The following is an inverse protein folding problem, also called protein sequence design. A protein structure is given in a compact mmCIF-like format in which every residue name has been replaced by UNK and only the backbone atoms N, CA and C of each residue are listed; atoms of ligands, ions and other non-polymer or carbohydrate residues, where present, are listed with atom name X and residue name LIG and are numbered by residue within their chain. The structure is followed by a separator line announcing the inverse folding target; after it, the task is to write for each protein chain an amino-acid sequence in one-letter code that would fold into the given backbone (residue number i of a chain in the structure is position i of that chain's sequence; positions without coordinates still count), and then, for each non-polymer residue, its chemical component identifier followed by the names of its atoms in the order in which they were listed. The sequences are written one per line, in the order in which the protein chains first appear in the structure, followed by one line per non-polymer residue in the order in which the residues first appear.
data_IF_525183118205
#
_entry.id   IF_525183118205
#
_cell.length_a   1.000
_cell.length_b   1.000
_cell.length_c   1.000
_cell.angle_alpha   90.00
_cell.angle_beta   90.00
_cell.angle_gamma   90.00
#
_symmetry.space_group_name_H-M   'P 1'
#
loop_
_entity.id
_entity.type
_entity.pdbx_description
1 polymer ?
#
# COMPACT_ATOMS: atom_id res chain seq x y z
N UNK A 1 21.00 2.03 -18.48
CA UNK A 1 20.90 0.42 -18.11
C UNK A 1 21.75 -0.49 -18.20
N UNK A 2 21.77 -1.63 -17.24
CA UNK A 2 22.90 -2.36 -17.48
C UNK A 2 22.93 -3.29 -18.49
N UNK A 3 23.56 -3.07 -19.37
CA UNK A 3 23.38 -4.10 -21.03
C UNK A 3 23.85 -5.94 -20.15
N UNK A 4 24.01 -6.17 -18.83
CA UNK A 4 24.72 -7.45 -18.51
C UNK A 4 23.72 -8.26 -18.49
N UNK A 5 22.21 -8.00 -18.14
CA UNK A 5 21.10 -8.61 -17.89
C UNK A 5 20.30 -8.75 -19.16
N UNK A 6 19.47 -9.90 -19.00
CA UNK A 6 18.96 -10.66 -20.28
C UNK A 6 17.43 -10.22 -19.94
N UNK A 7 16.56 -9.85 -20.74
CA UNK A 7 15.18 -9.43 -20.31
C UNK A 7 14.09 -9.39 -21.41
N UNK A 8 12.99 -9.39 -21.11
CA UNK A 8 11.77 -9.24 -22.19
C UNK A 8 10.61 -8.07 -22.08
N UNK A 9 11.42 -7.53 -21.73
CA UNK A 9 10.51 -6.06 -21.20
C UNK A 9 9.72 -5.24 -22.65
N UNK A 10 10.07 -5.58 -23.45
CA UNK A 10 9.50 -5.52 -25.00
C UNK A 10 8.30 -6.22 -24.95
N UNK A 11 8.12 -7.14 -24.48
CA UNK A 11 6.99 -8.43 -24.50
C UNK A 11 5.87 -8.42 -23.05
N UNK A 12 6.02 -7.74 -22.37
CA UNK A 12 5.61 -7.65 -21.88
C UNK A 12 4.30 -6.85 -21.68
N UNK A 13 2.95 -7.40 -21.22
CA UNK A 13 1.95 -6.30 -21.40
C UNK A 13 1.72 -5.49 -19.85
N UNK A 14 1.41 -4.08 -20.47
CA UNK A 14 0.89 -3.44 -19.65
C UNK A 14 -0.49 -3.02 -19.21
N UNK A 15 -1.24 -3.26 -17.62
CA UNK A 15 -2.56 -3.06 -17.65
C UNK A 15 -2.95 -2.35 -16.66
N UNK A 16 -3.79 -1.49 -16.95
CA UNK A 16 -4.68 -0.43 -16.07
C UNK A 16 -5.28 -1.41 -14.90
N UNK A 17 -4.65 -1.06 -13.53
CA UNK A 17 -5.06 -2.08 -12.51
C UNK A 17 -5.26 -0.73 -11.17
N UNK A 18 -6.95 -0.84 -10.62
CA UNK A 18 -7.15 0.13 -10.16
C UNK A 18 -7.72 -0.32 -8.66
N UNK A 19 -7.87 0.69 -7.97
CA UNK A 19 -8.47 0.47 -6.49
C UNK A 19 -8.99 1.84 -5.78
N UNK A 20 -9.37 1.91 -4.69
CA UNK A 20 -9.65 3.16 -4.06
C UNK A 20 -8.83 2.95 -2.40
N UNK A 21 -8.66 4.37 -2.34
CA UNK A 21 -8.02 4.99 -1.40
C UNK A 21 -8.69 3.59 0.18
N UNK A 22 -7.90 2.82 0.68
CA UNK A 22 -8.91 2.45 1.91
C UNK A 22 -9.39 3.75 3.27
N UNK A 23 -9.87 2.97 4.22
CA UNK A 23 -10.58 3.95 5.18
C UNK A 23 -9.84 2.67 6.35
N UNK A 24 -8.70 3.81 7.59
CA UNK A 24 -7.93 2.73 8.75
C UNK A 24 -9.29 2.46 9.13
N UNK A 25 -8.92 1.08 9.21
CA UNK A 25 -9.60 0.14 10.09
C UNK A 25 -9.11 -0.44 11.40
N UNK A 26 -9.97 -0.48 12.38
CA UNK A 26 -9.64 -0.92 13.62
C UNK A 26 -10.03 -2.36 13.73
N UNK A 27 -9.16 -3.43 14.60
CA UNK A 27 -9.77 -5.07 14.72
C UNK A 27 -11.14 -4.65 15.83
N UNK A 28 -12.11 -5.97 15.31
CA UNK A 28 -13.06 -5.91 16.51
C UNK A 28 -12.17 -6.69 17.64
N UNK A 29 -12.81 -5.68 18.82
CA UNK A 29 -12.33 -5.64 19.97
C UNK A 29 -11.39 -4.67 20.73
N UNK A 30 -11.52 -3.76 19.45
CA UNK A 30 -10.59 -2.39 19.96
C UNK A 30 -8.94 -2.24 20.17
N UNK A 31 -8.45 -3.76 20.32
CA UNK A 31 -7.01 -3.58 20.84
C UNK A 31 -6.17 -5.10 20.07
N UNK A 32 -5.04 -4.53 19.79
CA UNK A 32 -4.13 -5.54 19.22
C UNK A 32 -3.50 -6.41 20.73
N UNK A 33 -3.18 -7.47 20.52
CA UNK A 33 -2.53 -8.21 21.50
C UNK A 33 -0.80 -8.01 20.96
N UNK A 34 -0.31 -7.67 22.24
CA UNK A 34 1.19 -7.48 22.58
C UNK A 34 1.97 -8.72 22.98
N UNK A 35 3.26 -8.83 22.53
CA UNK A 35 4.08 -9.85 22.94
C UNK A 35 4.43 -10.30 24.17
N UNK A 36 3.98 -9.00 25.43
CA UNK A 36 3.66 -9.25 26.71
C UNK A 36 2.87 -9.62 27.27
N UNK A 37 1.85 -10.05 26.38
CA UNK A 37 -0.09 -10.27 26.68
C UNK A 37 -0.74 -9.14 27.32
N UNK A 38 -0.40 -7.56 27.22
CA UNK A 38 -1.42 -6.64 27.28
C UNK A 38 -1.62 -6.61 25.88
N UNK A 39 -3.00 -6.13 26.13
CA UNK A 39 -3.65 -5.15 24.85
C UNK A 39 -3.51 -4.15 24.68
N UNK A 40 -2.85 -3.34 23.41
CA UNK A 40 -2.50 -1.82 23.06
C UNK A 40 -3.66 -1.45 22.26
N UNK A 41 -4.12 -0.16 22.05
CA UNK A 41 -4.53 0.57 21.04
C UNK A 41 -3.72 1.17 20.01
N UNK A 42 -3.38 1.15 19.15
CA UNK A 42 -2.44 1.52 18.11
C UNK A 42 -3.13 1.99 16.54
N UNK A 43 -2.98 3.21 16.00
CA UNK A 43 -3.20 3.15 14.64
C UNK A 43 -2.05 2.07 13.57
N UNK A 44 -2.57 2.18 12.63
CA UNK A 44 -2.25 0.92 12.21
C UNK A 44 -2.28 1.02 10.11
N UNK A 45 -2.74 -0.18 9.76
CA UNK A 45 -2.95 -0.30 8.21
C UNK A 45 -4.02 0.25 7.67
N UNK A 46 -4.02 0.53 6.39
CA UNK A 46 -4.98 1.73 5.69
C UNK A 46 -5.14 3.07 5.60
N UNK A 47 -5.55 3.96 4.46
CA UNK A 47 -5.54 5.14 4.62
C UNK A 47 -3.85 5.64 4.64
N UNK A 48 -4.45 6.99 4.47
CA UNK A 48 -3.82 8.23 4.44
C UNK A 48 -2.39 8.25 5.75
N UNK A 49 -1.79 7.73 5.17
CA UNK A 49 -0.62 8.01 6.99
C UNK A 49 0.39 9.38 6.07
N UNK A 50 -0.43 10.38 7.07
CA UNK A 50 0.27 11.36 6.76
C UNK A 50 2.00 11.68 6.79
N UNK A 51 2.31 11.29 8.19
CA UNK A 51 4.14 11.47 8.58
C UNK A 51 4.70 10.02 8.65
N UNK A 52 4.19 9.10 7.85
CA UNK A 52 5.07 8.50 7.75
C UNK A 52 5.22 7.66 5.85
N UNK A 53 6.45 7.17 5.78
CA UNK A 53 7.05 7.72 4.30
C UNK A 53 7.73 6.74 3.84
N UNK A 54 8.07 5.97 2.72
CA UNK A 54 9.35 5.16 2.55
C UNK A 54 10.63 6.23 2.49
N UNK A 55 11.58 5.49 3.11
CA UNK A 55 12.69 5.84 3.48
C UNK A 55 12.64 6.09 5.21
N UNK A 56 12.21 6.52 5.68
CA UNK A 56 11.29 6.37 7.28
C UNK A 56 12.26 5.13 7.77
N UNK A 57 12.60 5.18 9.24
CA UNK A 57 12.77 3.91 9.73
C UNK A 57 11.63 3.13 10.09
N UNK A 58 11.73 2.06 9.69
CA UNK A 58 10.24 1.22 9.96
C UNK A 58 10.21 0.69 11.55
N UNK A 59 11.22 1.26 12.88
CA UNK A 59 10.99 0.70 14.32
C UNK A 59 10.89 2.30 14.35
N UNK A 60 10.40 2.30 16.01
CA UNK A 60 10.08 3.75 16.83
C UNK A 60 8.48 4.19 16.35
N UNK A 61 8.14 3.80 15.98
CA UNK A 61 6.42 4.42 15.76
C UNK A 61 5.72 3.85 16.82
N UNK A 62 4.66 4.69 17.51
CA UNK A 62 3.88 4.00 18.47
C UNK A 62 2.58 3.44 17.53
N UNK A 63 2.62 2.69 16.74
CA UNK A 63 1.87 1.85 15.28
C UNK A 63 1.74 0.44 15.42
N UNK A 64 0.63 -0.10 14.81
CA UNK A 64 0.78 -1.68 14.93
C UNK A 64 0.63 -1.77 13.22
N UNK A 65 1.78 -2.11 12.67
CA UNK A 65 1.74 -2.44 10.65
C UNK A 65 1.24 -0.88 10.11
N UNK A 66 1.86 -0.62 10.85
CA UNK A 66 1.46 1.15 9.79
C UNK A 66 1.74 1.42 8.58
N UNK A 67 1.40 1.52 7.22
CA UNK A 67 1.42 1.41 5.81
C UNK A 67 1.93 3.11 5.45
N UNK A 68 3.07 2.68 5.16
CA UNK A 68 3.74 4.21 4.88
C UNK A 68 2.82 5.19 3.28
N UNK A 69 2.69 6.51 3.17
CA UNK A 69 1.96 6.49 2.18
C UNK A 69 0.74 6.68 2.11
N UNK A 70 0.04 6.24 1.18
CA UNK A 70 -1.60 6.01 0.70
C UNK A 70 -2.09 4.31 0.80
N UNK A 71 -2.75 3.96 1.37
CA UNK A 71 -2.82 2.44 1.21
C UNK A 71 -4.09 2.58 0.00
N UNK A 72 -4.55 1.07 -0.76
CA UNK A 72 -5.04 1.27 -1.82
C UNK A 72 -5.97 0.24 -1.51
N UNK A 73 -6.92 -0.59 -1.80
CA UNK A 73 -7.87 -1.92 -1.90
C UNK A 73 -8.99 -2.17 -3.22
N UNK A 74 -9.41 -3.01 -3.53
CA UNK A 74 -10.63 -2.92 -4.24
C UNK A 74 -11.77 -3.63 -3.45
N UNK A 75 -12.81 -3.26 -3.40
CA UNK A 75 -14.33 -4.29 -2.47
C UNK A 75 -14.74 -5.11 -3.58
N UNK A 76 -14.53 -5.59 -4.69
CA UNK A 76 -14.93 -6.65 -5.34
C UNK A 76 -13.17 -7.28 -5.24
N UNK A 77 -13.52 -8.59 -4.42
CA UNK A 77 -12.17 -9.55 -3.96
C UNK A 77 -11.34 -10.11 -5.21
N UNK A 78 -11.86 -10.08 -6.60
CA UNK A 78 -11.11 -10.84 -7.58
C UNK A 78 -10.24 -9.73 -8.51
N UNK A 79 -10.93 -8.53 -8.33
CA UNK A 79 -10.14 -7.30 -8.89
C UNK A 79 -9.06 -6.86 -7.55
N UNK A 80 -9.57 -7.44 -6.69
CA UNK A 80 -8.75 -6.41 -4.99
C UNK A 80 -6.90 -7.85 -5.41
N UNK A 81 -7.73 -9.20 -5.58
CA UNK A 81 -6.56 -9.92 -5.98
C UNK A 81 -5.97 -9.72 -7.14
N UNK A 82 -6.46 -9.62 -8.44
CA UNK A 82 -5.65 -8.63 -9.44
C UNK A 82 -4.61 -8.00 -8.92
N UNK A 83 -5.34 -6.47 -8.04
CA UNK A 83 -4.28 -5.97 -7.54
C UNK A 83 -3.35 -6.09 -6.85
N UNK A 84 -3.20 -7.02 -5.97
CA UNK A 84 -1.83 -7.52 -5.56
C UNK A 84 -1.06 -8.09 -6.04
N UNK A 85 -1.35 -8.95 -7.25
CA UNK A 85 -0.40 -9.40 -8.03
C UNK A 85 0.10 -9.12 -9.11
N UNK A 86 -0.43 -8.34 -10.13
CA UNK A 86 -0.53 -7.70 -11.34
C UNK A 86 0.52 -6.02 -10.54
N UNK A 87 0.42 -5.39 -9.98
CA UNK A 87 0.99 -4.42 -9.25
C UNK A 87 2.93 -4.97 -8.72
N UNK A 88 3.67 -3.87 -9.32
CA UNK A 88 4.59 -3.94 -9.16
C UNK A 88 5.41 -2.58 -8.51
N UNK A 89 6.44 -2.90 -7.37
CA UNK A 89 7.05 -2.00 -7.15
C UNK A 89 7.37 -1.28 -7.92
N UNK A 90 7.51 0.20 -8.27
CA UNK A 90 8.30 0.99 -8.37
C UNK A 90 7.35 1.86 -9.92
N UNK A 91 5.88 0.99 -10.16
CA UNK A 91 5.18 1.27 -10.99
C UNK A 91 4.13 2.76 -10.43
N UNK A 92 4.10 3.61 -11.90
CA UNK A 92 3.49 4.63 -11.60
C UNK A 92 1.97 4.64 -11.19
N UNK A 93 1.58 4.94 -10.26
CA UNK A 93 -0.10 5.75 -9.81
C UNK A 93 -0.28 6.87 -10.08
N UNK A 94 -1.70 7.00 -10.64
CA UNK A 94 -2.38 8.11 -11.01
C UNK A 94 -3.66 8.27 -10.24
N UNK A 95 -3.78 9.38 -9.53
CA UNK A 95 -4.90 9.80 -8.39
C UNK A 95 -5.80 9.93 -9.74
N UNK A 96 -7.38 9.32 -9.89
CA UNK A 96 -8.11 9.89 -10.87
C UNK A 96 -9.56 10.12 -10.93
N UNK A 97 -10.02 10.50 -9.48
CA UNK A 97 -10.78 11.50 -9.02
C UNK A 97 -10.53 12.20 -7.93
N UNK A 98 -11.59 12.87 -7.70
CA UNK A 98 -11.55 13.80 -6.23
C UNK A 98 -10.80 15.10 -6.48
N UNK A 99 -10.54 15.62 -5.46
CA UNK A 99 -9.54 16.80 -5.46
C UNK A 99 -8.32 16.95 -5.91
N UNK A 100 -7.30 15.71 -5.83
CA UNK A 100 -5.89 15.59 -6.21
C UNK A 100 -5.82 14.57 -7.18
N UNK A 101 -7.16 15.22 -8.05
CA UNK A 101 -6.75 14.53 -9.85
C UNK A 101 -6.25 14.71 -10.45
N UNK A 102 -4.99 13.90 -11.13
CA UNK A 102 -4.07 13.76 -11.58
C UNK A 102 -2.94 13.67 -10.91
N UNK A 103 -2.61 13.90 -9.77
CA UNK A 103 -1.40 13.74 -8.91
C UNK A 103 -0.98 12.37 -9.38
N UNK A 104 0.42 12.56 -9.38
CA UNK A 104 1.13 11.38 -9.24
C UNK A 104 2.22 10.60 -8.52
N UNK A 105 2.12 9.75 -8.38
CA UNK A 105 2.99 8.86 -7.59
C UNK A 105 3.24 7.94 -7.72
N UNK A 106 4.20 6.68 -7.16
CA UNK A 106 4.78 5.51 -7.34
C UNK A 106 4.37 4.45 -6.55
N UNK A 107 4.11 3.09 -6.71
CA UNK A 107 4.37 2.02 -5.98
C UNK A 107 5.11 1.64 -5.24
N UNK A 108 5.08 1.78 -3.68
CA UNK A 108 6.15 1.33 -2.77
C UNK A 108 6.44 -0.14 -2.69
N UNK A 109 5.29 -0.72 -2.01
CA UNK A 109 4.83 -2.36 -1.80
C UNK A 109 3.60 -2.89 -2.01
N UNK A 110 3.27 -4.03 -1.37
CA UNK A 110 2.26 -4.28 -1.39
C UNK A 110 1.68 -5.60 -0.13
N UNK A 111 1.04 -5.49 0.44
CA UNK A 111 0.37 -5.83 1.58
C UNK A 111 -0.50 -6.50 1.70
N UNK A 112 -0.91 -8.08 1.73
CA UNK A 112 -1.99 -8.42 1.41
C UNK A 112 -2.97 -9.25 3.17
#
# INVERSE_FOLDING_TARGET
MSTDLLWNTDQLVEMAVTGQVTQPALRRGGYTPWPDGVGVMLPGMSGITYNARVGDRAFGWASDHVEPGVSIAHSNEKADFALHYLTCIGNEAEVVTGLAQGGRGIVTCEHA
#
